data_IF_974706445472
#
_entry.id   IF_974706445472
#
_cell.length_a   1.000
_cell.length_b   1.000
_cell.length_c   1.000
_cell.angle_alpha   90.00
_cell.angle_beta   90.00
_cell.angle_gamma   90.00
#
_symmetry.space_group_name_H-M   'P 1'
#
loop_
_entity.id
_entity.type
_entity.pdbx_description
1 polymer ?
#
# COMPACT_ATOMS: atom_id res chain seq x y z
N UNK A 1 6.59 6.79 51.15
CA UNK A 1 7.05 6.70 50.07
C UNK A 1 6.76 6.11 48.97
N UNK A 2 6.31 6.69 48.16
CA UNK A 2 5.58 6.44 46.36
C UNK A 2 5.90 5.71 45.39
N UNK A 3 5.65 4.57 45.09
CA UNK A 3 6.30 4.06 44.38
C UNK A 3 5.96 4.68 43.26
N UNK A 4 7.00 5.26 42.51
CA UNK A 4 7.28 6.06 41.08
C UNK A 4 6.96 4.80 40.50
N UNK A 5 5.86 4.58 39.75
CA UNK A 5 6.21 3.89 38.21
C UNK A 5 6.89 4.36 37.15
N UNK A 6 7.38 3.39 36.17
CA UNK A 6 8.34 3.73 35.51
C UNK A 6 7.10 4.66 34.88
N UNK A 7 7.23 5.52 33.86
CA UNK A 7 6.31 5.42 33.18
C UNK A 7 6.12 4.80 31.78
N UNK A 8 5.21 5.25 30.64
CA UNK A 8 5.08 4.39 29.76
C UNK A 8 6.64 4.41 28.60
N UNK A 9 6.84 2.94 29.15
CA UNK A 9 7.98 2.53 28.20
C UNK A 9 7.65 2.48 26.82
N UNK A 10 8.74 3.44 25.63
CA UNK A 10 8.35 2.63 24.10
C UNK A 10 7.51 3.83 23.55
N UNK A 11 8.71 4.57 22.65
CA UNK A 11 7.80 5.07 21.58
C UNK A 11 7.57 3.80 20.76
N UNK A 12 5.95 4.10 20.26
CA UNK A 12 5.19 3.15 19.33
C UNK A 12 5.20 3.31 17.94
N UNK A 13 5.77 4.31 17.33
CA UNK A 13 5.86 4.67 16.09
C UNK A 13 7.46 5.28 16.30
N UNK A 14 8.41 4.80 15.46
CA UNK A 14 9.75 5.19 15.29
C UNK A 14 9.47 6.22 14.00
N UNK A 15 9.97 7.49 14.06
CA UNK A 15 10.84 7.77 12.45
C UNK A 15 11.43 6.64 11.75
N UNK A 16 10.99 6.88 10.26
CA UNK A 16 12.14 6.59 9.37
C UNK A 16 13.34 7.31 8.83
N UNK A 17 13.81 6.44 8.72
CA UNK A 17 14.99 6.97 8.46
C UNK A 17 14.82 8.02 7.05
N UNK A 18 16.01 8.92 6.92
CA UNK A 18 15.66 10.23 5.69
C UNK A 18 15.83 8.65 4.58
N UNK A 19 16.93 8.11 4.54
CA UNK A 19 17.17 7.24 3.41
C UNK A 19 15.47 6.24 2.83
N UNK A 20 14.78 5.86 4.09
CA UNK A 20 13.60 5.47 3.86
C UNK A 20 12.68 6.00 3.59
N UNK A 21 12.72 7.32 3.86
CA UNK A 21 11.63 8.48 3.38
C UNK A 21 12.42 8.59 2.01
N UNK A 22 13.44 9.00 1.40
CA UNK A 22 13.63 9.21 -0.10
C UNK A 22 13.22 8.43 -1.02
N UNK A 23 13.45 6.73 -0.45
CA UNK A 23 13.10 5.59 -1.06
C UNK A 23 11.33 5.64 -1.28
N UNK A 24 10.77 5.72 -0.42
CA UNK A 24 9.44 5.63 -0.33
C UNK A 24 8.89 6.73 -0.95
N UNK A 25 9.40 7.81 -0.95
CA UNK A 25 8.73 8.93 -1.47
C UNK A 25 9.19 8.87 -3.15
N UNK A 26 10.27 8.50 -3.56
CA UNK A 26 10.85 8.23 -5.07
C UNK A 26 9.70 6.80 -5.51
N UNK A 27 9.35 6.31 -4.86
CA UNK A 27 8.79 4.74 -4.94
C UNK A 27 7.06 5.59 -5.55
N UNK A 28 6.85 6.56 -3.98
CA UNK A 28 5.20 6.80 -4.42
C UNK A 28 5.22 7.64 -5.30
N UNK A 29 6.20 8.54 -5.96
CA UNK A 29 6.02 9.30 -7.29
C UNK A 29 5.91 8.46 -8.39
N UNK A 30 6.77 7.45 -8.61
CA UNK A 30 6.95 6.44 -9.81
C UNK A 30 4.98 5.51 -10.10
N UNK A 31 4.21 5.56 -9.11
CA UNK A 31 3.00 4.48 -8.63
C UNK A 31 2.59 5.62 -9.20
N UNK A 32 2.62 7.24 -8.82
CA UNK A 32 1.59 7.96 -9.04
C UNK A 32 0.83 8.06 -8.20
N UNK A 33 1.18 8.05 -6.51
CA UNK A 33 0.84 8.30 -5.14
C UNK A 33 1.24 9.40 -4.74
N UNK A 34 0.49 10.42 -4.39
CA UNK A 34 0.71 11.18 -3.13
C UNK A 34 1.11 11.13 -1.73
N UNK A 35 2.35 10.77 -1.73
CA UNK A 35 3.05 10.44 -0.46
C UNK A 35 2.65 11.93 0.87
N UNK A 36 2.18 11.61 1.74
CA UNK A 36 2.07 12.46 3.20
C UNK A 36 2.87 11.86 4.43
N UNK A 37 3.08 13.19 4.78
CA UNK A 37 3.80 12.43 6.16
C UNK A 37 2.53 12.93 7.27
N UNK A 38 2.67 12.23 8.10
CA UNK A 38 1.17 12.40 9.02
C UNK A 38 1.75 12.53 10.46
N UNK A 39 2.00 13.26 11.42
CA UNK A 39 1.94 12.95 13.11
C UNK A 39 0.78 12.08 13.70
N UNK A 40 0.25 11.32 13.73
CA UNK A 40 -0.87 10.54 14.61
C UNK A 40 -0.24 10.56 16.02
N UNK A 41 -1.31 11.26 16.94
CA UNK A 41 -1.31 11.28 18.36
C UNK A 41 -2.80 10.09 19.07
N UNK A 42 -1.98 9.61 19.79
CA UNK A 42 -3.13 8.55 20.34
C UNK A 42 -3.33 9.37 21.98
N UNK A 43 -3.98 10.40 21.74
CA UNK A 43 -4.13 11.25 23.21
C UNK A 43 -2.99 12.06 23.79
N UNK A 44 -3.69 12.93 25.28
CA UNK A 44 -2.34 13.67 25.68
C UNK A 44 -1.06 13.30 26.73
N UNK A 45 -1.27 11.70 26.49
CA UNK A 45 0.00 11.14 27.30
C UNK A 45 0.62 10.17 26.73
N UNK A 46 0.44 10.56 25.04
CA UNK A 46 0.92 9.28 23.63
C UNK A 46 2.52 10.17 23.39
N UNK A 47 3.40 9.56 22.96
CA UNK A 47 4.41 9.91 21.98
C UNK A 47 3.91 10.04 20.58
N UNK A 48 4.44 10.95 19.74
CA UNK A 48 3.87 11.29 18.58
C UNK A 48 4.89 9.72 17.03
N UNK A 49 3.49 9.15 16.65
CA UNK A 49 3.67 8.19 15.71
C UNK A 49 4.07 9.07 14.36
N UNK A 50 5.08 8.62 13.60
CA UNK A 50 5.43 8.85 12.09
C UNK A 50 4.15 8.24 10.98
N UNK A 51 3.34 8.68 10.77
CA UNK A 51 2.59 7.52 9.44
C UNK A 51 2.79 8.24 8.34
N UNK A 52 3.53 7.51 7.31
CA UNK A 52 2.98 8.19 6.01
C UNK A 52 2.00 7.55 5.54
N UNK A 53 0.91 8.07 4.90
CA UNK A 53 0.00 8.34 4.27
C UNK A 53 -0.05 8.26 2.44
N UNK A 54 -0.75 7.60 2.03
CA UNK A 54 -0.74 7.31 0.28
C UNK A 54 -1.92 7.55 -0.52
N UNK A 55 -1.93 8.76 -1.04
CA UNK A 55 -3.32 9.00 -1.99
C UNK A 55 -3.07 8.83 -3.18
N UNK A 56 -4.37 8.32 -4.10
CA UNK A 56 -4.39 8.69 -4.74
C UNK A 56 -4.40 9.98 -5.44
N UNK A 57 -4.16 10.23 -7.05
CA UNK A 57 -4.80 11.74 -7.41
C UNK A 57 -6.17 12.07 -7.30
N UNK A 58 -6.14 13.22 -6.94
CA UNK A 58 -7.36 14.03 -6.80
C UNK A 58 -8.79 12.83 -6.11
N UNK A 59 -9.09 13.67 -5.31
CA UNK A 59 -10.50 13.37 -4.35
C UNK A 59 -10.40 12.19 -3.95
N UNK A 60 -9.77 11.69 -4.44
CA UNK A 60 -9.88 9.56 -3.78
C UNK A 60 -9.45 9.51 -2.46
N UNK A 61 -9.77 8.18 -1.76
CA UNK A 61 -9.90 7.89 -0.34
C UNK A 61 -8.06 7.38 -0.45
N UNK A 62 -7.65 7.73 0.83
CA UNK A 62 -6.20 6.96 1.20
C UNK A 62 -6.13 5.29 1.03
N UNK A 63 -5.50 4.99 -0.04
CA UNK A 63 -5.04 3.81 -0.46
C UNK A 63 -4.53 2.62 1.01
N UNK A 64 -3.25 3.26 1.36
CA UNK A 64 -2.67 2.63 2.69
C UNK A 64 -2.09 3.88 2.85
N UNK A 65 -2.09 3.40 4.60
CA UNK A 65 -0.78 3.99 5.72
C UNK A 65 0.38 2.89 5.64
N UNK A 66 1.42 3.41 6.32
CA UNK A 66 2.24 3.19 6.39
C UNK A 66 3.29 3.37 7.92
N UNK A 67 4.19 2.53 8.85
CA UNK A 67 4.05 3.55 9.51
C UNK A 67 5.28 2.24 10.40
N UNK A 68 5.99 2.28 11.31
CA UNK A 68 7.16 1.38 11.63
C UNK A 68 6.93 1.50 13.34
N UNK A 69 7.75 0.06 13.58
CA UNK A 69 7.88 -0.22 15.32
C UNK A 69 9.94 -0.43 14.99
N UNK A 70 10.29 -0.99 16.51
CA UNK A 70 11.72 -1.07 16.66
C UNK A 70 11.74 -2.25 15.50
N UNK A 71 11.08 -3.55 15.61
CA UNK A 71 10.89 -4.17 14.69
C UNK A 71 10.62 -4.41 12.93
N UNK A 72 10.11 -3.77 12.75
CA UNK A 72 8.96 -4.06 11.48
C UNK A 72 8.51 -2.35 10.91
N UNK A 73 8.44 -2.79 9.64
CA UNK A 73 8.16 -1.76 9.10
C UNK A 73 5.83 -2.38 8.53
N UNK A 74 5.07 -1.70 9.48
CA UNK A 74 3.55 -2.03 8.45
C UNK A 74 2.77 -1.10 7.58
N UNK A 75 2.21 -2.20 7.26
CA UNK A 75 1.13 -1.28 5.93
C UNK A 75 -0.12 -2.06 5.97
N UNK A 76 -0.96 -1.20 5.65
CA UNK A 76 -2.82 -0.98 6.32
C UNK A 76 -3.16 -0.61 5.22
N UNK A 77 -3.75 -1.42 4.44
CA UNK A 77 -4.77 -0.88 2.94
C UNK A 77 -6.16 -0.20 4.11
N UNK A 78 -6.56 0.70 3.05
CA UNK A 78 -8.05 1.51 3.83
C UNK A 78 -8.95 0.60 3.93
N UNK A 79 -8.91 -0.93 3.33
CA UNK A 79 -9.40 -1.91 3.07
C UNK A 79 -8.59 -2.88 2.98
N UNK A 80 -8.59 -3.70 4.28
CA UNK A 80 -7.64 -5.15 4.27
C UNK A 80 -7.79 -4.76 5.77
N UNK A 81 -6.22 -6.10 5.80
CA UNK A 81 -5.53 -6.39 7.15
C UNK A 81 -4.03 -5.73 6.98
N UNK A 82 -3.53 -5.53 8.00
CA UNK A 82 -2.78 -4.89 8.05
C UNK A 82 -0.99 -5.85 8.05
N UNK A 83 -0.51 -5.84 7.14
CA UNK A 83 0.82 -6.57 6.74
C UNK A 83 1.59 -5.94 7.32
N UNK A 84 2.94 -7.10 7.60
CA UNK A 84 4.18 -6.47 8.40
C UNK A 84 5.13 -7.12 7.56
N UNK A 85 6.48 -6.09 7.74
CA UNK A 85 7.52 -6.25 6.54
C UNK A 85 9.03 -6.29 7.40
N UNK A 86 9.88 -7.18 7.21
CA UNK A 86 11.44 -6.52 8.08
C UNK A 86 11.83 -5.08 7.45
N UNK A 87 11.33 -4.30 6.58
CA UNK A 87 11.71 -3.05 6.12
C UNK A 87 11.00 -2.98 5.09
N UNK A 88 11.28 -1.19 4.41
CA UNK A 88 10.48 -0.45 3.75
C UNK A 88 10.84 -0.79 2.30
N UNK A 89 12.10 -1.29 2.37
CA UNK A 89 11.82 -2.25 0.95
C UNK A 89 11.32 -3.44 0.73
N UNK A 90 10.96 -3.84 1.39
CA UNK A 90 10.56 -5.52 1.13
C UNK A 90 8.91 -5.14 1.53
N UNK A 91 8.43 -3.77 2.06
CA UNK A 91 7.35 -3.35 1.99
C UNK A 91 6.85 -2.81 0.36
N UNK A 92 7.48 -2.24 -0.04
CA UNK A 92 7.07 -2.13 -1.48
C UNK A 92 7.28 -2.80 -2.35
N UNK A 93 8.32 -3.80 -1.96
CA UNK A 93 8.34 -4.53 -3.23
C UNK A 93 6.89 -5.96 -3.07
N UNK A 94 6.37 -5.95 -1.59
CA UNK A 94 5.17 -6.24 -1.43
C UNK A 94 3.88 -5.55 -1.92
N UNK A 95 3.65 -4.41 -2.27
CA UNK A 95 2.80 -3.22 -2.90
C UNK A 95 3.38 -2.91 -4.09
N UNK A 96 4.07 -3.53 -4.87
CA UNK A 96 4.43 -3.16 -6.18
C UNK A 96 3.25 -4.00 -6.90
N UNK A 97 2.52 -3.67 -8.00
CA UNK A 97 1.50 -4.07 -9.00
C UNK A 97 2.45 -5.58 -9.83
N UNK A 98 1.98 -6.77 -9.00
CA UNK A 98 2.42 -7.96 -9.94
C UNK A 98 1.85 -7.65 -11.38
N UNK A 99 2.80 -7.38 -12.26
CA UNK A 99 2.69 -7.01 -13.59
C UNK A 99 1.75 -8.08 -14.19
N UNK A 100 0.58 -7.40 -14.36
CA UNK A 100 -0.97 -7.79 -15.20
C UNK A 100 0.52 -8.29 -16.70
N UNK A 101 0.33 -9.62 -16.71
CA UNK A 101 0.74 -10.23 -17.75
C UNK A 101 -0.63 -9.69 -19.29
N UNK A 102 -0.49 -8.78 -19.45
CA UNK A 102 -1.58 -8.18 -20.43
C UNK A 102 -1.26 -9.49 -21.55
N UNK A 103 -2.13 -10.80 -21.60
CA UNK A 103 -2.15 -11.31 -22.65
C UNK A 103 -3.10 -10.53 -23.85
N UNK A 104 -1.75 -9.71 -24.37
CA UNK A 104 -2.66 -9.64 -26.08
C UNK A 104 -2.83 -10.20 -26.80
N UNK A 105 -3.55 -10.02 -27.76
CA UNK A 105 -3.50 -11.02 -29.47
C UNK A 105 -4.10 -12.51 -28.99
N UNK A 106 -5.15 -13.02 -28.57
CA UNK A 106 -5.69 -14.23 -28.87
C UNK A 106 -6.30 -14.14 -30.32
N UNK A 107 -5.45 -14.02 -31.63
CA UNK A 107 -6.65 -13.81 -32.80
C UNK A 107 -6.95 -15.63 -33.25
N UNK A 108 -8.32 -15.34 -32.96
CA UNK A 108 -8.52 -16.52 -33.47
C UNK A 108 -8.48 -16.65 -35.04
N UNK A 109 -7.63 -17.56 -35.25
CA UNK A 109 -6.78 -17.91 -36.70
C UNK A 109 -7.88 -18.23 -37.85
N UNK A 110 -9.31 -18.71 -37.08
CA UNK A 110 -10.35 -19.27 -37.74
C UNK A 110 -11.54 -19.78 -36.89
N UNK A 111 -12.88 -19.02 -37.06
CA UNK A 111 -14.13 -19.44 -36.02
C UNK A 111 -14.45 -21.12 -37.11
N UNK A 112 -15.26 -21.41 -36.20
CA UNK A 112 -15.95 -22.73 -37.65
C UNK A 112 -17.33 -21.89 -37.67
N UNK A 113 -17.08 -21.90 -39.46
CA UNK A 113 -18.11 -21.67 -40.30
C UNK A 113 -19.40 -22.45 -39.62
N UNK A 114 -20.37 -21.60 -38.93
CA UNK A 114 -21.51 -22.20 -39.10
C UNK A 114 -21.83 -22.65 -40.21
N UNK A 115 -21.58 -23.49 -41.16
CA UNK A 115 -22.72 -23.52 -42.22
C UNK A 115 -23.90 -23.06 -42.32
N UNK A 116 -24.21 -22.36 -42.71
CA UNK A 116 -26.19 -21.89 -43.20
C UNK A 116 -26.45 -23.63 -43.27
N UNK A 117 -27.51 -23.41 -42.30
CA UNK A 117 -28.94 -24.16 -42.62
C UNK A 117 -29.95 -23.03 -43.22
N UNK A 118 -29.58 -23.19 -44.72
CA UNK A 118 -31.02 -22.32 -45.97
C UNK A 118 -32.15 -22.95 -45.42
N UNK A 119 -33.26 -21.95 -44.74
CA UNK A 119 -34.34 -22.01 -44.90
C UNK A 119 -34.62 -21.00 -45.43
N UNK A 120 -35.99 -21.85 -46.84
CA UNK A 120 -36.50 -21.44 -47.35
C UNK A 120 -36.13 -22.15 -49.37
N UNK A 121 -37.52 -21.32 -49.83
CA UNK A 121 -38.96 -22.00 -49.53
C UNK A 121 -39.30 -22.74 -50.97
N UNK A 122 -40.66 -23.61 -50.85
CA UNK A 122 -41.92 -23.38 -51.74
C UNK A 122 -43.20 -24.50 -51.13
#
# INVERSE_FOLDING_TARGET
MGNVQPGPTALRGLSFSIADLILIGSWSEAIGVRMAVRLDHGSDTEEFEEVLAFHTKAGHPCRFIMWRDEDAVHVQPLIGRTRRYESAAAALAGLAPRQIVVVTDVKATRWPDLGSTGAGPD
#
